data_IF_875866010061
#
_entry.id   IF_875866010061
#
_cell.length_a   1.000
_cell.length_b   1.000
_cell.length_c   1.000
_cell.angle_alpha   90.00
_cell.angle_beta   90.00
_cell.angle_gamma   90.00
#
_symmetry.space_group_name_H-M   'P 1'
#
loop_
_entity.id
_entity.type
_entity.pdbx_description
1 polymer ?
#
# COMPACT_ATOMS: atom_id res chain seq x y z
N UNK A 1 -35.37 -39.66 -35.78
CA UNK A 1 -33.85 -40.59 -34.00
C UNK A 1 -32.69 -39.15 -34.25
N UNK A 2 -33.10 -38.37 -34.04
CA UNK A 2 -32.57 -37.72 -33.35
C UNK A 2 -30.89 -37.11 -33.29
N UNK A 3 -31.01 -35.82 -33.02
CA UNK A 3 -29.97 -34.39 -32.58
C UNK A 3 -28.40 -35.24 -32.01
N UNK A 4 -27.51 -34.33 -33.18
CA UNK A 4 -26.51 -33.54 -32.32
C UNK A 4 -26.32 -32.04 -33.14
N UNK A 5 -26.28 -30.73 -32.04
CA UNK A 5 -26.22 -29.90 -32.74
C UNK A 5 -24.50 -29.55 -33.02
N UNK A 6 -23.85 -28.68 -33.92
CA UNK A 6 -22.49 -28.56 -34.47
C UNK A 6 -22.39 -26.64 -34.76
N UNK A 7 -22.88 -26.26 -33.10
CA UNK A 7 -22.67 -24.30 -33.38
C UNK A 7 -21.03 -24.30 -32.44
N UNK A 8 -20.28 -24.26 -33.32
CA UNK A 8 -18.56 -24.15 -32.69
C UNK A 8 -18.34 -22.44 -32.99
N UNK A 9 -18.28 -21.91 -32.24
CA UNK A 9 -17.25 -21.16 -32.04
C UNK A 9 -16.71 -20.26 -33.43
N UNK A 10 -17.44 -18.84 -33.76
CA UNK A 10 -16.70 -17.40 -34.29
C UNK A 10 -17.62 -16.24 -33.94
N UNK A 11 -17.05 -16.10 -32.69
CA UNK A 11 -16.92 -14.46 -31.82
C UNK A 11 -16.43 -14.49 -30.76
N UNK A 12 -15.35 -14.02 -29.99
CA UNK A 12 -14.34 -13.64 -29.01
C UNK A 12 -12.64 -13.27 -29.42
N UNK A 13 -12.88 -13.09 -30.16
CA UNK A 13 -11.34 -11.85 -30.55
C UNK A 13 -11.48 -10.55 -30.26
N UNK A 14 -12.06 -10.15 -29.30
CA UNK A 14 -11.46 -8.84 -29.20
C UNK A 14 -12.23 -8.93 -27.61
N UNK A 15 -11.17 -8.99 -26.92
CA UNK A 15 -10.84 -9.19 -25.11
C UNK A 15 -9.70 -8.35 -24.85
N UNK A 16 -9.48 -7.24 -24.70
CA UNK A 16 -8.59 -6.64 -24.19
C UNK A 16 -7.51 -6.80 -24.20
N UNK A 17 -6.54 -6.54 -24.57
CA UNK A 17 -5.02 -5.87 -24.55
C UNK A 17 -5.07 -4.38 -23.98
N UNK A 18 -5.63 -4.28 -22.69
CA UNK A 18 -5.85 -3.35 -21.64
C UNK A 18 -4.63 -3.92 -20.66
N UNK A 19 -3.96 -3.99 -20.90
CA UNK A 19 -2.58 -3.22 -19.88
C UNK A 19 -2.68 -3.92 -18.46
N UNK A 20 -2.28 -5.38 -17.77
CA UNK A 20 -2.32 -4.87 -16.38
C UNK A 20 -0.78 -4.70 -16.57
N UNK A 21 -0.82 -3.20 -16.44
CA UNK A 21 0.04 -2.29 -15.82
C UNK A 21 -0.37 -2.33 -14.33
N UNK A 22 0.55 -2.76 -13.88
CA UNK A 22 0.34 -2.66 -12.35
C UNK A 22 0.23 -0.97 -11.93
N UNK A 23 -0.73 -0.67 -12.06
CA UNK A 23 -1.02 0.72 -11.23
C UNK A 23 -0.74 0.63 -10.07
N UNK A 24 -0.08 1.71 -9.49
CA UNK A 24 0.50 1.43 -8.25
C UNK A 24 -1.05 2.04 -7.38
N UNK A 25 -1.09 0.91 -6.54
CA UNK A 25 -2.47 1.42 -5.46
C UNK A 25 -2.68 3.03 -5.28
N UNK A 26 -3.79 3.13 -5.28
CA UNK A 26 -3.88 4.72 -5.57
C UNK A 26 -3.32 5.58 -3.87
N UNK A 27 -2.67 4.64 -2.76
CA UNK A 27 -2.16 5.29 -1.93
C UNK A 27 -0.55 5.52 -2.29
N UNK A 28 0.34 4.07 -3.05
CA UNK A 28 1.71 4.26 -3.81
C UNK A 28 1.55 5.46 -4.52
N UNK A 29 0.63 5.55 -5.62
CA UNK A 29 0.68 6.65 -5.91
C UNK A 29 0.57 8.00 -5.41
N UNK A 30 -0.24 8.30 -4.60
CA UNK A 30 0.05 9.98 -3.41
C UNK A 30 1.34 9.73 -2.33
N UNK A 31 1.94 8.91 -2.66
CA UNK A 31 3.26 8.97 -1.46
C UNK A 31 4.37 9.25 -2.83
N UNK A 32 4.33 8.91 -4.00
CA UNK A 32 5.65 8.84 -5.00
C UNK A 32 5.03 10.64 -5.56
N UNK A 33 3.77 11.03 -5.35
CA UNK A 33 3.34 12.63 -5.81
C UNK A 33 4.03 13.47 -4.31
N UNK A 34 3.85 12.58 -3.28
CA UNK A 34 3.96 13.97 -2.11
C UNK A 34 6.21 13.98 -1.68
N UNK A 35 6.69 13.05 -2.60
CA UNK A 35 8.25 13.17 -2.31
C UNK A 35 8.79 14.17 -2.82
N UNK A 36 7.72 14.82 -4.41
CA UNK A 36 8.02 15.99 -5.03
C UNK A 36 7.56 17.42 -4.10
N UNK A 37 6.60 17.25 -2.87
CA UNK A 37 5.89 18.19 -2.38
C UNK A 37 6.52 18.34 -1.16
N UNK A 38 7.50 17.56 -0.85
CA UNK A 38 8.09 17.88 0.23
C UNK A 38 9.00 18.10 0.50
N UNK A 39 10.03 18.61 -1.10
CA UNK A 39 10.97 19.15 -1.12
C UNK A 39 10.65 20.64 -1.32
N UNK A 40 10.55 21.85 -0.31
CA UNK A 40 10.48 22.92 -0.70
C UNK A 40 11.36 23.95 -1.58
N UNK A 41 10.86 24.10 -2.83
CA UNK A 41 12.02 25.40 -3.41
C UNK A 41 12.48 25.92 -2.45
N UNK A 42 14.00 25.87 -2.71
CA UNK A 42 14.78 26.57 -1.61
C UNK A 42 14.80 28.51 -1.48
N UNK A 43 13.52 29.07 -2.42
CA UNK A 43 12.71 30.24 -2.66
C UNK A 43 12.00 30.35 -1.66
N UNK A 44 11.57 29.33 -1.00
CA UNK A 44 9.89 30.08 -0.42
C UNK A 44 10.36 30.00 1.41
N UNK A 45 11.34 29.64 1.40
CA UNK A 45 11.30 29.21 3.00
C UNK A 45 11.74 31.04 4.02
N UNK A 46 11.40 31.86 2.83
CA UNK A 46 11.65 33.22 3.39
C UNK A 46 10.55 34.27 3.33
N UNK A 47 9.25 33.96 2.99
CA UNK A 47 8.11 35.00 3.06
C UNK A 47 6.90 34.32 3.45
N UNK A 48 6.26 34.40 4.83
CA UNK A 48 5.43 34.64 5.51
C UNK A 48 5.77 34.83 7.05
N UNK A 49 5.50 35.98 7.70
CA UNK A 49 5.01 36.20 9.04
C UNK A 49 3.61 35.90 9.54
N UNK A 50 2.78 34.82 8.79
CA UNK A 50 1.67 34.33 9.12
C UNK A 50 1.79 33.12 8.77
N UNK A 51 2.05 32.34 9.95
CA UNK A 51 1.95 30.88 9.12
C UNK A 51 0.98 29.87 10.20
N UNK A 52 -0.31 30.03 9.45
CA UNK A 52 -0.90 28.73 9.47
C UNK A 52 -0.44 27.77 8.16
N UNK A 53 0.74 27.29 9.09
CA UNK A 53 1.12 26.27 8.54
C UNK A 53 0.20 24.96 8.11
N UNK A 54 -0.19 24.91 6.49
CA UNK A 54 -1.03 23.74 6.58
C UNK A 54 -1.06 21.96 6.91
N UNK A 55 -1.93 21.82 7.50
CA UNK A 55 -1.19 20.52 8.52
C UNK A 55 -0.61 20.20 7.35
N UNK A 56 0.82 19.08 7.78
CA UNK A 56 1.52 18.41 6.30
C UNK A 56 1.23 17.19 7.06
N UNK A 57 0.63 16.62 6.13
CA UNK A 57 0.93 14.91 6.15
C UNK A 57 1.95 14.26 6.30
N UNK A 58 2.29 13.57 7.32
CA UNK A 58 3.74 12.42 7.67
C UNK A 58 3.49 11.40 6.63
N UNK A 59 4.41 11.51 5.80
CA UNK A 59 4.40 10.13 4.83
C UNK A 59 5.94 9.39 5.81
N UNK A 60 5.36 8.23 6.25
CA UNK A 60 6.06 7.38 6.66
C UNK A 60 6.77 5.83 5.89
N UNK A 61 8.42 6.22 5.46
CA UNK A 61 8.65 4.88 4.33
C UNK A 61 8.36 3.46 5.18
N UNK A 62 7.70 2.33 4.77
CA UNK A 62 7.50 1.31 5.54
C UNK A 62 8.32 -0.15 4.29
N UNK A 63 9.08 -0.62 5.09
CA UNK A 63 9.84 -2.03 4.58
C UNK A 63 9.00 -2.92 4.91
N UNK A 64 8.33 -4.08 4.35
CA UNK A 64 7.52 -5.15 4.41
C UNK A 64 8.30 -6.41 4.05
N UNK A 65 9.24 -6.92 4.80
CA UNK A 65 9.43 -8.59 5.12
C UNK A 65 8.67 -9.65 4.94
N UNK A 66 8.53 -9.79 4.19
CA UNK A 66 7.82 -11.45 3.70
C UNK A 66 8.87 -12.75 4.18
N UNK A 67 8.54 -13.72 5.33
CA UNK A 67 9.18 -14.27 5.35
C UNK A 67 8.29 -15.57 5.75
N UNK A 68 8.98 -16.58 4.36
CA UNK A 68 7.94 -18.04 4.03
C UNK A 68 8.47 -19.08 4.09
N UNK A 69 8.18 -20.51 4.74
CA UNK A 69 8.63 -21.59 4.23
C UNK A 69 8.07 -22.20 3.48
N UNK A 70 6.67 -22.24 2.97
CA UNK A 70 5.76 -22.30 1.72
C UNK A 70 5.07 -21.14 0.72
N UNK A 71 4.72 -21.65 -0.34
CA UNK A 71 4.84 -21.24 -1.48
C UNK A 71 3.41 -20.42 -0.88
N UNK A 72 2.45 -20.99 -0.46
CA UNK A 72 1.42 -20.48 -0.08
C UNK A 72 1.26 -19.39 1.02
N UNK A 73 2.32 -19.07 2.00
CA UNK A 73 2.68 -18.28 2.96
C UNK A 73 3.50 -17.30 1.90
N UNK A 74 3.99 -17.36 1.07
CA UNK A 74 5.02 -16.31 0.02
C UNK A 74 3.75 -15.04 -0.84
N UNK A 75 3.67 -14.21 0.01
CA UNK A 75 1.54 -13.70 -0.24
C UNK A 75 2.48 -12.42 -1.19
N UNK A 76 0.94 -12.17 -2.02
CA UNK A 76 1.05 -11.13 -3.31
C UNK A 76 1.72 -10.05 -3.35
N UNK A 77 2.17 -9.11 -3.82
CA UNK A 77 2.33 -7.23 -3.68
C UNK A 77 0.91 -7.28 -3.40
N UNK A 78 -0.43 -7.54 -3.99
CA UNK A 78 -1.29 -7.27 -4.36
C UNK A 78 -1.68 -7.24 -2.72
N UNK A 79 -1.56 -8.15 -2.13
CA UNK A 79 -2.33 -8.16 -0.79
C UNK A 79 -1.88 -7.67 0.33
N UNK A 80 -0.23 -7.19 0.05
CA UNK A 80 0.72 -6.32 1.34
C UNK A 80 0.49 -4.77 0.65
N UNK A 81 -0.21 -4.65 -0.62
CA UNK A 81 -0.58 -3.37 -1.20
C UNK A 81 -2.14 -3.29 -0.21
N UNK A 82 -2.62 -3.83 -0.15
CA UNK A 82 -4.36 -4.17 0.07
C UNK A 82 -4.22 -3.51 1.66
N UNK A 83 -3.84 -4.25 2.55
CA UNK A 83 -2.90 -3.96 3.67
C UNK A 83 -2.54 -2.57 4.31
N UNK A 84 -1.92 -2.18 3.40
CA UNK A 84 -1.07 -0.66 2.92
C UNK A 84 -2.76 0.21 2.93
N UNK A 85 -3.20 -0.01 2.33
CA UNK A 85 -4.32 0.89 1.63
C UNK A 85 -5.62 0.69 2.92
N UNK A 86 -6.00 -0.18 3.44
CA UNK A 86 -6.04 -0.29 5.20
C UNK A 86 -5.38 0.29 6.23
N UNK A 87 -4.41 0.34 6.27
CA UNK A 87 -3.67 1.31 7.21
C UNK A 87 -3.69 2.91 7.00
N UNK A 88 -3.36 2.95 5.68
CA UNK A 88 -3.93 5.04 5.13
C UNK A 88 -5.36 4.64 5.61
N UNK A 89 -5.95 4.18 5.34
CA UNK A 89 -7.71 4.42 5.90
C UNK A 89 -7.67 4.81 7.54
N UNK A 90 -7.33 3.62 7.78
CA UNK A 90 -7.11 3.92 9.29
C UNK A 90 -6.75 5.44 9.66
N UNK A 91 -5.45 5.57 9.61
CA UNK A 91 -4.76 6.50 9.71
C UNK A 91 -5.17 8.04 9.47
N UNK A 92 -5.89 7.97 8.66
CA UNK A 92 -6.55 9.14 7.31
C UNK A 92 -7.87 9.50 8.14
N UNK A 93 -8.98 8.54 8.98
CA UNK A 93 -9.88 8.73 9.04
C UNK A 93 -10.77 8.53 8.00
N UNK A 94 -9.86 7.52 6.85
CA UNK A 94 -10.80 7.57 5.15
C UNK A 94 -11.80 6.00 5.61
N UNK A 95 -11.38 5.33 6.45
CA UNK A 95 -11.90 3.86 6.53
C UNK A 95 -13.46 3.79 6.86
N UNK A 96 -14.60 2.76 5.86
CA UNK A 96 -15.84 3.24 5.92
C UNK A 96 -16.52 3.12 6.87
N UNK A 97 -15.96 1.92 7.99
CA UNK A 97 -16.70 1.63 9.45
C UNK A 97 -16.34 2.79 10.85
N UNK A 98 -16.25 4.06 10.19
CA UNK A 98 -16.43 5.17 11.06
C UNK A 98 -17.92 5.40 11.53
N UNK A 99 -18.55 4.96 10.82
CA UNK A 99 -19.83 5.02 11.14
C UNK A 99 -20.56 4.22 12.36
N UNK A 100 -19.43 3.54 12.80
CA UNK A 100 -19.89 2.03 13.82
C UNK A 100 -19.45 2.58 14.82
N UNK A 101 -18.71 3.68 14.57
CA UNK A 101 -18.51 4.28 16.27
C UNK A 101 -19.29 4.98 16.97
N UNK A 102 -19.47 4.53 18.18
CA UNK A 102 -20.47 5.48 18.96
C UNK A 102 -20.79 6.85 19.03
N UNK A 103 -22.00 7.59 18.72
CA UNK A 103 -22.40 8.73 19.36
C UNK A 103 -21.56 9.66 20.22
N UNK A 104 -21.27 9.14 21.35
CA UNK A 104 -20.46 9.45 22.45
C UNK A 104 -19.01 9.75 22.40
N UNK A 105 -18.43 9.03 21.39
CA UNK A 105 -17.13 9.08 20.83
C UNK A 105 -16.95 9.83 19.11
N UNK A 106 -17.92 10.19 18.91
CA UNK A 106 -17.92 10.62 17.45
C UNK A 106 -16.93 11.88 17.17
N UNK A 107 -16.76 13.05 18.28
CA UNK A 107 -15.57 13.99 18.36
C UNK A 107 -14.88 13.65 18.74
N UNK A 108 -14.02 12.72 19.15
CA UNK A 108 -12.36 12.24 18.90
C UNK A 108 -12.13 10.86 17.69
N UNK A 109 -12.68 11.20 16.71
CA UNK A 109 -12.38 10.95 15.60
C UNK A 109 -11.49 12.01 15.02
N UNK A 110 -10.14 11.63 14.55
CA UNK A 110 -8.98 12.64 14.13
C UNK A 110 -8.70 11.74 13.02
N UNK A 111 -8.30 12.42 11.83
CA UNK A 111 -7.20 12.34 11.32
C UNK A 111 -6.24 12.85 11.47
N UNK A 112 -4.75 11.93 11.91
CA UNK A 112 -4.02 11.50 12.39
C UNK A 112 -2.45 12.38 10.99
N UNK A 113 -2.90 12.31 9.66
CA UNK A 113 -2.32 12.94 8.34
C UNK A 113 -0.68 12.13 8.55
N UNK A 114 -1.15 10.84 9.27
CA UNK A 114 -0.30 9.89 8.95
C UNK A 114 -0.10 9.31 7.55
N UNK A 115 0.74 8.85 6.52
CA UNK A 115 0.47 8.13 5.29
C UNK A 115 1.92 7.31 5.51
N UNK A 116 1.48 6.25 5.17
CA UNK A 116 2.47 4.80 5.10
C UNK A 116 2.40 4.54 3.45
N UNK A 117 3.89 4.63 3.22
CA UNK A 117 4.55 4.40 1.61
C UNK A 117 5.38 3.23 1.83
N UNK A 118 5.28 1.94 0.93
CA UNK A 118 6.38 1.62 0.38
C UNK A 118 8.04 2.09 0.24
N UNK A 119 9.22 1.75 1.09
CA UNK A 119 10.13 2.84 0.89
C UNK A 119 10.76 2.37 -0.45
N UNK A 120 11.15 3.24 -1.26
CA UNK A 120 11.90 3.32 -2.73
C UNK A 120 13.55 3.18 -2.77
N UNK A 121 13.94 3.50 -1.66
CA UNK A 121 15.28 3.26 -1.26
C UNK A 121 16.02 2.62 -0.35
N UNK A 122 16.77 1.92 0.16
CA UNK A 122 17.62 0.95 0.82
C UNK A 122 18.35 2.30 2.17
N UNK A 123 18.61 1.41 2.88
CA UNK A 123 19.64 2.15 4.10
C UNK A 123 20.96 2.57 3.27
N UNK A 124 21.02 2.27 1.99
CA UNK A 124 22.41 2.16 1.44
C UNK A 124 22.37 3.38 -0.38
N UNK A 125 21.14 3.47 -0.45
CA UNK A 125 20.45 4.69 -1.14
C UNK A 125 20.20 3.84 -2.65
N UNK A 126 20.47 2.67 -2.32
CA UNK A 126 19.66 1.52 -3.68
C UNK A 126 18.31 1.76 -3.79
N UNK A 127 17.52 1.91 -5.17
CA UNK A 127 16.16 1.52 -5.53
C UNK A 127 15.81 -0.19 -5.16
N UNK A 128 14.11 -0.24 -4.17
CA UNK A 128 13.98 -1.34 -3.63
C UNK A 128 12.73 -0.61 -4.31
N UNK A 129 11.74 -1.85 -3.94
CA UNK A 129 10.45 -2.18 -4.08
C UNK A 129 9.56 -1.82 -2.26
N UNK A 130 10.66 -1.47 -1.91
CA UNK A 130 9.77 -1.79 -0.13
C UNK A 130 9.57 -3.22 0.31
N UNK A 131 9.72 -4.24 -0.63
CA UNK A 131 9.16 -5.15 -0.04
C UNK A 131 10.51 -6.35 -0.36
N UNK A 132 11.12 -7.21 0.81
CA UNK A 132 11.91 -8.26 1.14
C UNK A 132 11.57 -9.70 0.90
N UNK A 133 12.13 -10.73 0.57
CA UNK A 133 11.19 -11.91 0.71
C UNK A 133 12.27 -12.98 1.25
N UNK A 134 12.11 -13.76 2.46
CA UNK A 134 13.58 -14.60 3.06
C UNK A 134 12.64 -16.09 3.25
N UNK A 135 13.31 -17.00 2.64
CA UNK A 135 12.59 -18.06 2.28
C UNK A 135 13.48 -19.02 4.02
N UNK A 136 12.58 -19.51 4.53
CA UNK A 136 12.87 -20.21 5.88
C UNK A 136 12.51 -21.50 5.96
N UNK A 137 12.94 -22.40 6.61
CA UNK A 137 12.64 -24.14 6.93
C UNK A 137 11.98 -23.79 8.42
N UNK A 138 12.13 -22.70 8.95
CA UNK A 138 11.38 -23.06 10.34
C UNK A 138 9.99 -23.38 10.61
N UNK A 139 9.64 -24.11 11.09
CA UNK A 139 8.01 -23.87 11.49
C UNK A 139 7.55 -23.22 12.52
N UNK A 140 6.57 -22.72 12.31
CA UNK A 140 5.70 -21.58 13.36
C UNK A 140 7.25 -20.45 13.48
N UNK A 141 6.98 -19.41 12.00
CA UNK A 141 7.70 -18.25 11.61
C UNK A 141 6.87 -17.09 12.70
N UNK A 142 5.64 -17.18 13.23
CA UNK A 142 5.41 -16.53 13.95
C UNK A 142 5.23 -16.38 15.80
N UNK A 143 5.72 -17.82 16.14
CA UNK A 143 5.93 -18.27 17.35
C UNK A 143 7.47 -18.36 18.34
N UNK A 144 8.57 -18.41 16.98
CA UNK A 144 9.74 -18.69 17.19
C UNK A 144 10.66 -17.03 16.90
N UNK A 145 11.36 -16.51 18.17
CA UNK A 145 12.11 -15.31 17.87
C UNK A 145 13.10 -15.26 16.92
N UNK A 146 13.47 -16.78 16.60
CA UNK A 146 14.65 -16.82 15.52
C UNK A 146 14.26 -16.17 14.24
N UNK A 147 12.99 -15.73 13.95
CA UNK A 147 12.77 -15.08 12.77
C UNK A 147 12.53 -13.50 12.87
N UNK A 148 12.48 -12.83 14.00
CA UNK A 148 12.06 -11.58 13.81
C UNK A 148 12.71 -10.40 13.40
N UNK A 149 13.76 -10.55 12.71
CA UNK A 149 15.05 -9.85 12.68
C UNK A 149 15.69 -10.36 10.76
N UNK A 150 14.86 -11.10 10.23
CA UNK A 150 15.51 -11.59 8.60
C UNK A 150 14.73 -10.56 7.94
#
# INVERSE_FOLDING_TARGET
MAKVNAFLFTGLLLLFLQGVGLAPSEAQTRCMADELRSRPPLAQVYASTDILLPRQVITIPVVVHVVYRTEAENISIEQILSQLEVLNADYRAQNDDQDLVPFYYADLIADTEIEFCLATQDPQGNWTIGITRTQTDINGIGMLSQVHYT
#
